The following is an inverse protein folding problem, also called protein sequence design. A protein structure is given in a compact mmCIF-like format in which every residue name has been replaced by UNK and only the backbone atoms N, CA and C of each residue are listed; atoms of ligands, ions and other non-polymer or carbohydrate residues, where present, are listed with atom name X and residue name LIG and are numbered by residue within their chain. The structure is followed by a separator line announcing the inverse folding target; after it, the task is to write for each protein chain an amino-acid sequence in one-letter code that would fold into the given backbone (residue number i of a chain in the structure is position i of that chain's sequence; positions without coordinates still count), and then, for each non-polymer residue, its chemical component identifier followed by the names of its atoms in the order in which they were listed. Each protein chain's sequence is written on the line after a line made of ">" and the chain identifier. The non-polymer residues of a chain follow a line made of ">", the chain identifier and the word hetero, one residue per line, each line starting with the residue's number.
data_IF_779096424089
#
_entry.id   IF_779096424089
#
_cell.length_a   1.000
_cell.length_b   1.000
_cell.length_c   1.000
_cell.angle_alpha   90.00
_cell.angle_beta   90.00
_cell.angle_gamma   90.00
#
_symmetry.space_group_name_H-M   'P 1'
#
loop_
_entity.id
_entity.type
_entity.pdbx_description
1 polymer ?
#
# COMPACT_ATOMS: atom_id res chain seq x y z
N UNK A 1 16.22 -35.70 10.27
CA UNK A 1 15.01 -35.62 11.43
C UNK A 1 15.55 -34.72 12.92
N UNK A 2 15.13 -33.57 13.04
CA UNK A 2 15.71 -32.85 14.40
C UNK A 2 15.02 -33.38 15.52
N UNK A 3 15.70 -33.67 16.69
CA UNK A 3 15.42 -34.33 17.60
C UNK A 3 14.91 -33.71 18.45
N UNK A 4 12.92 -33.83 18.58
CA UNK A 4 12.09 -32.93 19.61
C UNK A 4 12.86 -32.41 20.94
N UNK A 5 13.66 -32.98 21.37
CA UNK A 5 13.75 -32.43 23.00
C UNK A 5 15.44 -31.35 22.67
N UNK A 6 15.76 -31.43 21.84
CA UNK A 6 17.17 -30.04 20.84
C UNK A 6 16.56 -28.66 20.73
N UNK A 7 16.90 -28.12 21.41
CA UNK A 7 16.45 -26.60 20.96
C UNK A 7 17.53 -25.81 21.77
N UNK A 8 18.03 -24.64 20.86
CA UNK A 8 18.36 -23.65 21.36
C UNK A 8 17.91 -22.51 22.83
N UNK A 9 18.68 -22.50 23.36
CA UNK A 9 18.08 -21.78 25.15
C UNK A 9 18.09 -20.39 24.46
N UNK A 10 17.54 -19.52 24.66
CA UNK A 10 17.25 -17.68 24.42
C UNK A 10 17.36 -17.55 25.96
N UNK A 11 18.09 -16.14 26.38
CA UNK A 11 18.44 -15.70 27.22
C UNK A 11 17.12 -14.82 27.33
N UNK A 12 15.75 -14.99 27.69
CA UNK A 12 14.44 -14.27 27.62
C UNK A 12 14.01 -14.53 29.10
N UNK A 13 13.32 -13.37 29.19
CA UNK A 13 12.57 -13.02 30.81
C UNK A 13 11.41 -12.22 30.42
N UNK A 14 10.40 -12.16 31.19
CA UNK A 14 8.87 -11.57 30.96
C UNK A 14 8.96 -10.83 32.36
N UNK A 15 8.08 -9.75 31.82
CA UNK A 15 7.82 -8.31 33.20
C UNK A 15 5.96 -8.95 33.55
N UNK A 16 6.27 -8.88 34.49
CA UNK A 16 5.09 -9.09 35.35
C UNK A 16 4.10 -8.87 35.54
N UNK A 17 4.15 -7.37 35.11
CA UNK A 17 3.05 -6.52 34.58
C UNK A 17 2.19 -6.38 33.17
N UNK A 18 3.56 -5.85 32.50
CA UNK A 18 3.06 -5.76 31.49
C UNK A 18 2.87 -7.18 30.37
N UNK A 19 3.47 -7.93 30.89
CA UNK A 19 3.53 -9.55 30.28
C UNK A 19 4.40 -9.65 28.54
N UNK A 20 5.27 -8.35 28.87
CA UNK A 20 6.08 -8.28 27.86
C UNK A 20 7.58 -9.13 28.04
N UNK A 21 7.84 -9.52 26.86
CA UNK A 21 8.80 -10.49 26.73
C UNK A 21 10.02 -9.57 26.03
N UNK A 22 11.44 -9.79 26.83
CA UNK A 22 12.49 -8.74 27.11
C UNK A 22 14.11 -10.19 26.71
N UNK A 23 14.76 -9.59 26.26
CA UNK A 23 16.08 -9.78 26.17
C UNK A 23 17.13 -9.52 26.75
N UNK A 24 18.54 -9.96 27.29
CA UNK A 24 19.79 -9.20 27.72
C UNK A 24 20.41 -9.25 26.46
N UNK A 25 20.07 -10.03 24.97
CA UNK A 25 20.68 -10.34 23.82
C UNK A 25 20.86 -8.89 23.15
N UNK A 26 21.94 -8.72 22.47
CA UNK A 26 22.29 -7.82 21.70
C UNK A 26 22.12 -7.94 20.03
N UNK A 27 21.21 -9.28 19.65
CA UNK A 27 21.47 -9.97 18.46
C UNK A 27 19.68 -8.61 17.95
N UNK A 28 20.22 -7.89 17.06
CA UNK A 28 18.95 -7.79 16.16
C UNK A 28 17.93 -8.34 16.15
N UNK A 29 17.57 -10.05 15.62
CA UNK A 29 16.50 -10.50 14.86
C UNK A 29 15.58 -10.90 16.15
N UNK A 30 16.37 -11.54 17.10
CA UNK A 30 15.78 -11.77 18.17
C UNK A 30 15.57 -10.49 18.91
N UNK A 31 15.47 -9.64 19.32
CA UNK A 31 14.45 -7.95 19.17
C UNK A 31 13.67 -8.27 18.04
N UNK A 32 13.58 -7.88 17.02
CA UNK A 32 12.65 -7.88 16.05
C UNK A 32 11.72 -8.71 16.35
N UNK A 33 11.72 -9.45 16.29
CA UNK A 33 11.12 -10.92 17.16
C UNK A 33 10.40 -10.89 18.18
N UNK A 34 10.78 -10.43 19.58
CA UNK A 34 10.11 -9.95 20.45
C UNK A 34 9.67 -8.52 20.30
N UNK A 35 10.00 -7.86 19.55
CA UNK A 35 8.72 -7.16 19.58
C UNK A 35 7.63 -7.08 18.66
N UNK A 36 7.42 -7.85 17.58
CA UNK A 36 6.41 -8.76 17.27
C UNK A 36 5.27 -9.65 17.77
N UNK A 37 6.19 -10.34 18.94
CA UNK A 37 5.76 -11.28 19.84
C UNK A 37 5.11 -10.28 20.35
N UNK A 38 5.41 -9.21 20.95
CA UNK A 38 4.62 -8.53 22.26
C UNK A 38 4.14 -7.80 21.54
N UNK A 39 3.91 -7.12 20.41
CA UNK A 39 2.59 -6.71 19.62
C UNK A 39 1.20 -7.74 19.40
N UNK A 40 2.42 -9.09 18.98
CA UNK A 40 0.39 -10.14 18.84
C UNK A 40 0.15 -10.20 19.94
N UNK A 41 0.31 -10.25 21.17
CA UNK A 41 0.43 -10.64 22.43
C UNK A 41 -1.18 -9.01 22.62
N UNK A 42 -0.26 -8.00 22.52
CA UNK A 42 -1.14 -6.60 22.65
C UNK A 42 -3.01 -6.66 21.34
N UNK A 43 -2.35 -7.76 20.75
CA UNK A 43 -3.77 -7.82 19.96
C UNK A 43 -4.32 -8.77 20.08
N UNK A 44 -4.13 -9.88 20.88
CA UNK A 44 -4.63 -11.30 20.87
C UNK A 44 -5.54 -10.85 22.65
N UNK A 45 -4.79 -9.57 23.58
CA UNK A 45 -5.24 -9.43 24.38
C UNK A 45 -7.01 -8.60 24.03
N UNK A 46 -7.01 -8.22 23.09
CA UNK A 46 -8.27 -7.60 23.15
C UNK A 46 -9.67 -8.35 22.28
N UNK A 47 -9.37 -9.68 22.52
CA UNK A 47 -9.93 -10.86 21.71
C UNK A 47 -10.82 -10.92 22.93
N UNK A 48 -12.09 -11.52 22.66
CA UNK A 48 -12.86 -12.20 24.25
C UNK A 48 -12.55 -13.22 24.48
N UNK A 49 -12.04 -14.31 22.82
CA UNK A 49 -12.05 -15.35 23.20
C UNK A 49 -9.96 -15.95 23.23
N UNK A 50 -9.99 -16.77 23.55
CA UNK A 50 -8.20 -17.16 24.26
C UNK A 50 -7.94 -17.55 22.98
N UNK A 51 -8.38 -17.85 21.69
CA UNK A 51 -7.51 -17.58 20.31
C UNK A 51 -8.60 -17.38 19.37
N UNK A 52 -7.49 -16.88 18.27
CA UNK A 52 -8.28 -16.59 17.09
C UNK A 52 -9.15 -16.75 16.68
N UNK A 53 -10.83 -15.86 16.43
CA UNK A 53 -11.53 -16.65 14.95
C UNK A 53 -11.46 -17.30 14.21
N UNK A 54 -12.08 -18.10 13.69
CA UNK A 54 -11.60 -18.51 11.99
C UNK A 54 -12.13 -17.09 11.07
N UNK A 55 -10.85 -17.11 10.17
CA UNK A 55 -10.92 -15.73 8.91
C UNK A 55 -11.92 -15.50 8.56
N UNK A 56 -12.88 -16.54 8.34
CA UNK A 56 -14.47 -16.51 7.83
C UNK A 56 -15.25 -16.55 9.07
N UNK A 57 -16.62 -16.29 9.44
CA UNK A 57 -17.29 -15.10 8.53
C UNK A 57 -16.07 -13.72 9.25
N UNK A 58 -16.30 -12.64 8.13
CA UNK A 58 -15.44 -11.18 9.07
C UNK A 58 -16.58 -10.28 9.91
N UNK A 59 -16.24 -9.83 10.72
CA UNK A 59 -16.92 -8.53 11.24
C UNK A 59 -16.99 -7.62 10.13
N UNK A 60 -17.68 -7.29 9.78
CA UNK A 60 -18.34 -6.42 8.66
C UNK A 60 -18.36 -4.91 9.24
N UNK A 61 -18.41 -4.65 10.82
CA UNK A 61 -18.37 -3.09 11.04
C UNK A 61 -17.45 -2.35 10.63
N UNK A 62 -16.14 -3.01 10.41
CA UNK A 62 -14.93 -2.10 10.39
C UNK A 62 -15.16 -2.10 8.62
N UNK A 63 -15.08 -2.69 7.73
CA UNK A 63 -15.68 -2.58 6.78
C UNK A 63 -16.20 -1.17 6.48
N UNK A 64 -17.55 -1.34 6.93
CA UNK A 64 -18.16 -0.45 6.88
C UNK A 64 -18.01 1.36 6.68
N UNK A 65 -17.01 1.31 8.48
CA UNK A 65 -16.31 2.38 8.70
C UNK A 65 -14.97 3.12 7.56
N UNK A 66 -14.35 1.32 7.23
CA UNK A 66 -13.57 2.23 5.77
C UNK A 66 -14.14 2.73 4.94
N UNK A 67 -15.27 2.24 4.46
CA UNK A 67 -16.21 2.85 3.43
C UNK A 67 -16.69 4.22 3.88
N UNK A 68 -16.70 4.22 4.85
CA UNK A 68 -17.74 5.39 5.30
C UNK A 68 -16.52 6.77 5.12
N UNK A 69 -15.23 6.63 5.44
CA UNK A 69 -14.06 7.11 5.40
C UNK A 69 -13.87 7.30 4.04
N UNK A 70 -13.64 6.37 3.23
CA UNK A 70 -13.34 6.41 1.77
C UNK A 70 -14.86 7.21 1.12
N UNK A 71 -15.76 6.77 1.29
CA UNK A 71 -17.40 8.46 0.98
C UNK A 71 -16.59 9.64 1.14
N UNK A 72 -16.61 9.69 2.57
CA UNK A 72 -16.06 11.40 2.94
C UNK A 72 -14.77 11.78 2.38
N UNK A 73 -13.92 11.08 2.06
CA UNK A 73 -12.97 11.71 1.37
C UNK A 73 -13.26 11.73 -0.42
N UNK A 74 -14.08 11.17 -0.93
CA UNK A 74 -14.67 11.14 -2.50
C UNK A 74 -15.30 12.46 -2.14
N UNK A 75 -16.72 12.48 -1.25
CA UNK A 75 -16.71 13.70 -1.17
C UNK A 75 -16.32 14.87 -1.25
N UNK A 76 -15.28 15.08 -0.25
CA UNK A 76 -13.88 16.47 -0.15
C UNK A 76 -13.56 16.28 -1.30
N UNK A 77 -13.36 15.77 -2.26
CA UNK A 77 -12.70 15.11 -3.58
C UNK A 77 -13.30 16.20 -4.61
N UNK A 78 -14.72 16.09 -4.40
CA UNK A 78 -15.55 16.37 -5.56
C UNK A 78 -16.00 17.94 -5.25
N UNK A 79 -15.64 18.00 -3.90
CA UNK A 79 -15.80 19.79 -3.66
C UNK A 79 -14.81 20.60 -4.15
N UNK A 80 -13.86 20.21 -4.47
CA UNK A 80 -11.98 20.54 -4.50
C UNK A 80 -11.20 20.66 -3.53
N UNK A 81 -11.51 20.04 -2.20
CA UNK A 81 -10.95 19.79 -1.43
C UNK A 81 -10.50 18.68 -1.28
N UNK A 82 -8.92 19.19 -1.70
CA UNK A 82 -8.37 17.88 -2.19
C UNK A 82 -7.23 17.41 -0.61
N UNK A 83 -6.49 18.51 0.34
CA UNK A 83 -5.90 17.99 1.25
C UNK A 83 -6.90 17.46 2.46
N UNK A 84 -8.23 17.59 2.49
CA UNK A 84 -9.55 17.15 3.42
C UNK A 84 -9.45 16.31 2.90
N UNK A 85 -9.55 15.78 1.79
CA UNK A 85 -9.97 14.27 0.93
C UNK A 85 -8.31 13.22 1.13
N UNK A 86 -7.48 13.76 1.04
CA UNK A 86 -6.25 13.14 1.38
C UNK A 86 -6.48 12.90 3.09
N UNK A 87 -6.69 13.46 4.24
CA UNK A 87 -6.96 13.45 5.66
C UNK A 87 -7.66 12.10 5.30
N UNK A 88 -8.66 12.48 4.99
CA UNK A 88 -10.11 11.21 4.96
C UNK A 88 -9.52 9.95 4.72
N UNK A 89 -8.62 9.76 3.28
CA UNK A 89 -8.05 8.58 3.00
C UNK A 89 -6.77 7.98 3.57
N UNK A 90 -6.16 8.71 4.45
CA UNK A 90 -5.39 8.55 5.01
C UNK A 90 -5.90 7.50 6.71
N UNK A 91 -6.91 8.26 7.28
CA UNK A 91 -7.20 7.57 7.70
C UNK A 91 -8.38 6.62 7.87
N UNK A 92 -8.71 6.33 6.54
CA UNK A 92 -9.03 4.77 5.69
C UNK A 92 -7.65 3.58 5.72
N UNK A 93 -6.96 4.54 5.47
CA UNK A 93 -5.81 3.18 4.98
C UNK A 93 -5.02 3.09 6.61
N UNK A 94 -5.10 3.47 7.82
CA UNK A 94 -4.58 3.41 8.55
C UNK A 94 -5.48 2.93 9.45
N UNK A 95 -6.93 2.49 9.59
CA UNK A 95 -7.87 1.67 9.74
C UNK A 95 -7.81 0.20 9.09
N UNK A 96 -7.68 0.73 7.69
CA UNK A 96 -7.63 -0.76 6.88
C UNK A 96 -6.19 -1.56 6.99
N UNK A 97 -5.12 -1.11 7.45
CA UNK A 97 -3.66 -1.55 7.52
C UNK A 97 -3.45 -2.29 9.16
N UNK A 98 -4.31 -1.36 10.27
CA UNK A 98 -4.65 -2.12 11.59
C UNK A 98 -5.72 -3.29 11.44
N UNK A 99 -5.99 -3.56 10.52
CA UNK A 99 -6.86 -5.14 10.71
C UNK A 99 -6.08 -6.06 11.57
N UNK A 100 -7.03 -6.54 12.17
CA UNK A 100 -6.42 -8.03 12.97
C UNK A 100 -5.87 -8.95 11.43
N UNK A 101 -4.69 -9.64 12.21
CA UNK A 101 -4.00 -10.24 11.64
C UNK A 101 -4.90 -12.00 10.79
N UNK A 102 -5.42 -12.03 12.06
CA UNK A 102 -6.14 -13.55 11.43
C UNK A 102 -7.87 -13.32 10.68
N UNK A 103 -7.76 -12.02 9.95
CA UNK A 103 -8.44 -11.61 8.64
C UNK A 103 -8.32 -11.70 7.68
N UNK A 104 -8.83 -12.35 6.56
CA UNK A 104 -8.47 -12.34 5.26
C UNK A 104 -7.58 -11.52 4.76
N UNK A 105 -6.52 -11.54 4.29
CA UNK A 105 -5.42 -10.98 3.26
C UNK A 105 -6.34 -9.98 2.54
N UNK A 106 -6.53 -10.86 1.59
CA UNK A 106 -7.25 -10.57 0.20
C UNK A 106 -8.35 -9.12 0.73
N UNK A 107 -9.32 -9.11 1.44
CA UNK A 107 -10.32 -8.26 1.91
C UNK A 107 -9.24 -6.71 2.08
N UNK A 108 -8.33 -6.86 2.77
CA UNK A 108 -7.10 -5.78 3.56
C UNK A 108 -6.81 -5.32 2.12
N UNK A 109 -6.16 -6.18 1.47
CA UNK A 109 -5.38 -5.67 -0.28
C UNK A 109 -6.92 -5.00 -1.00
N UNK A 110 -7.63 -5.86 -1.20
CA UNK A 110 -8.81 -5.17 -1.86
C UNK A 110 -9.03 -3.54 -1.24
N UNK A 111 -9.52 -2.95 -0.17
CA UNK A 111 -9.62 -1.86 0.54
C UNK A 111 -8.17 -0.94 0.70
N UNK A 112 -7.19 -1.53 1.11
CA UNK A 112 -6.02 -1.05 0.72
C UNK A 112 -5.70 -0.05 -0.82
N UNK A 113 -6.34 -1.16 -1.80
CA UNK A 113 -5.71 -0.84 -3.16
C UNK A 113 -6.85 0.17 -3.40
N UNK A 114 -7.72 0.28 -3.27
CA UNK A 114 -8.69 1.26 -3.45
C UNK A 114 -8.76 2.83 -2.53
N UNK A 115 -7.99 2.74 -1.60
CA UNK A 115 -7.93 4.28 -0.96
C UNK A 115 -6.12 4.76 -1.69
N UNK A 116 -5.92 3.40 -1.53
CA UNK A 116 -4.52 4.09 -2.29
C UNK A 116 -4.63 4.96 -3.34
N UNK A 117 -5.11 4.54 -4.10
CA UNK A 117 -5.63 4.57 -5.56
C UNK A 117 -6.57 6.05 -5.80
N UNK A 118 -7.04 6.42 -4.77
CA UNK A 118 -8.15 7.95 -4.39
C UNK A 118 -7.56 8.75 -3.98
N UNK A 119 -5.97 8.44 -3.01
CA UNK A 119 -5.13 8.95 -2.23
C UNK A 119 -4.19 9.52 -3.23
N UNK A 120 -4.02 8.80 -3.99
CA UNK A 120 -2.97 9.15 -5.09
C UNK A 120 -3.33 10.19 -6.67
N UNK A 121 -5.14 10.17 -6.86
CA UNK A 121 -5.54 11.05 -7.41
C UNK A 121 -5.48 12.16 -7.04
N UNK A 122 -6.06 12.47 -5.26
CA UNK A 122 -5.77 13.43 -5.07
C UNK A 122 -4.62 14.20 -4.86
N UNK A 123 -3.35 13.53 -4.19
CA UNK A 123 -1.90 14.23 -4.74
C UNK A 123 -1.83 14.91 -6.11
N UNK A 124 -2.00 13.88 -6.89
CA UNK A 124 -2.31 14.47 -8.41
C UNK A 124 -2.63 15.58 -8.93
N UNK A 125 -3.99 16.14 -8.08
CA UNK A 125 -5.33 17.44 -8.20
C UNK A 125 -4.46 18.13 -7.76
N UNK A 126 -3.12 18.03 -6.74
CA UNK A 126 -2.36 19.35 -6.35
C UNK A 126 -1.10 18.94 -6.85
N UNK A 127 -0.14 18.76 -7.95
CA UNK A 127 0.38 18.66 -8.50
C UNK A 127 1.81 18.16 -7.71
N UNK A 128 1.52 16.94 -6.91
CA UNK A 128 2.25 16.38 -5.92
C UNK A 128 2.47 14.93 -6.76
N UNK A 129 3.30 15.23 -7.44
CA UNK A 129 3.67 13.76 -8.21
C UNK A 129 4.26 13.00 -7.41
N UNK A 130 5.36 13.19 -6.53
CA UNK A 130 6.03 12.18 -5.97
C UNK A 130 4.68 11.18 -5.27
N UNK A 131 4.59 12.42 -4.33
CA UNK A 131 3.45 11.26 -3.19
C UNK A 131 2.71 10.81 -3.83
N UNK A 132 2.16 11.02 -4.81
CA UNK A 132 0.73 10.42 -5.94
C UNK A 132 1.46 9.10 -6.74
N UNK A 133 2.82 9.27 -6.77
CA UNK A 133 3.61 8.34 -7.79
C UNK A 133 3.50 7.10 -6.89
N UNK A 134 4.12 7.28 -5.21
CA UNK A 134 4.07 6.37 -4.08
C UNK A 134 2.93 5.16 -4.04
N UNK A 135 2.00 6.23 -3.56
CA UNK A 135 0.75 5.82 -3.81
C UNK A 135 -0.20 5.20 -4.47
N UNK A 136 0.30 5.08 -6.34
CA UNK A 136 -0.27 4.97 -7.36
C UNK A 136 0.76 3.49 -7.00
N UNK A 137 1.77 3.32 -6.71
CA UNK A 137 2.37 2.38 -6.88
C UNK A 137 1.90 1.25 -5.77
N UNK A 138 2.01 1.61 -4.72
CA UNK A 138 1.29 1.22 -2.96
C UNK A 138 -0.01 0.41 -3.60
N UNK A 139 -1.09 0.93 -4.45
CA UNK A 139 -2.12 0.66 -4.72
C UNK A 139 -1.99 -0.52 -5.87
N UNK A 140 -1.13 -0.58 -6.60
CA UNK A 140 -0.73 -1.81 -7.78
C UNK A 140 -0.07 -3.11 -6.81
N UNK A 141 0.75 -2.47 -5.97
CA UNK A 141 1.22 -3.99 -5.43
C UNK A 141 0.14 -4.85 -4.68
N UNK A 142 -0.74 -3.88 -4.22
CA UNK A 142 -1.69 -4.34 -3.43
C UNK A 142 -2.82 -5.02 -4.53
N UNK A 143 -2.79 -4.71 -5.47
CA UNK A 143 -3.92 -5.10 -6.51
C UNK A 143 -3.78 -5.27 -7.74
N UNK A 144 -3.00 -6.08 -8.23
CA UNK A 144 -2.02 -6.04 -9.50
C UNK A 144 -2.98 -5.70 -10.98
N UNK A 145 -3.94 -6.97 -10.35
CA UNK A 145 -5.18 -7.19 -11.79
C UNK A 145 -6.40 -6.28 -11.55
N UNK A 146 -7.27 -5.88 -12.30
CA UNK A 146 -8.20 -5.25 -12.56
C UNK A 146 -8.12 -4.03 -11.60
N UNK A 147 -7.07 -2.99 -12.15
CA UNK A 147 -6.13 -1.63 -11.49
C UNK A 147 -5.87 -0.94 -12.57
N UNK A 148 -6.23 -0.75 -13.50
CA UNK A 148 -5.69 -0.05 -14.88
C UNK A 148 -6.01 1.36 -14.61
N UNK A 149 -6.67 2.07 -14.04
CA UNK A 149 -6.34 3.39 -13.35
C UNK A 149 -5.05 3.49 -12.31
N UNK A 150 -5.02 2.61 -11.30
CA UNK A 150 -3.62 3.04 -10.39
C UNK A 150 -2.45 2.67 -11.13
N UNK A 151 -2.30 2.00 -12.43
CA UNK A 151 -1.29 2.13 -13.76
C UNK A 151 -1.32 3.28 -14.19
N UNK A 152 -2.26 3.75 -14.26
CA UNK A 152 -2.24 4.88 -15.05
C UNK A 152 -1.74 6.10 -14.38
N UNK A 153 -2.42 5.95 -13.34
CA UNK A 153 -2.23 7.49 -12.32
C UNK A 153 -0.68 7.71 -11.79
N UNK A 154 0.52 6.37 -11.99
CA UNK A 154 1.65 6.15 -11.01
C UNK A 154 2.05 6.61 -12.92
N UNK A 155 1.73 6.44 -14.11
CA UNK A 155 2.70 6.29 -15.41
C UNK A 155 2.35 7.91 -15.66
N UNK A 156 1.10 8.48 -15.04
CA UNK A 156 1.01 10.16 -15.40
C UNK A 156 2.15 10.83 -14.30
N UNK A 157 1.55 10.17 -12.80
CA UNK A 157 3.12 10.97 -12.12
C UNK A 157 4.26 11.15 -13.02
N UNK A 158 4.60 9.76 -13.54
CA UNK A 158 6.30 9.41 -14.00
C UNK A 158 6.26 10.52 -14.98
N UNK A 159 5.73 10.77 -16.17
CA UNK A 159 5.50 11.79 -17.02
C UNK A 159 5.66 13.06 -16.50
N UNK A 160 4.89 13.64 -15.97
CA UNK A 160 4.82 14.57 -15.00
C UNK A 160 6.68 15.10 -14.52
N UNK A 161 6.74 14.22 -14.12
CA UNK A 161 8.44 14.31 -13.11
C UNK A 161 9.47 13.88 -14.35
N UNK A 162 9.03 14.20 -15.89
CA UNK A 162 10.18 13.63 -16.50
C UNK A 162 10.76 12.78 -16.97
N UNK A 163 10.24 11.27 -15.99
CA UNK A 163 10.92 10.16 -15.63
C UNK A 163 10.35 9.36 -16.85
N UNK A 164 10.53 9.73 -18.24
CA UNK A 164 9.85 9.17 -19.69
C UNK A 164 10.36 7.57 -19.60
N UNK A 165 11.25 7.29 -19.31
CA UNK A 165 12.02 5.66 -19.36
C UNK A 165 11.23 4.54 -18.03
N UNK A 166 11.14 5.53 -17.45
CA UNK A 166 10.46 4.84 -16.25
C UNK A 166 8.78 4.44 -16.21
N UNK A 167 8.54 5.42 -16.98
CA UNK A 167 6.88 5.52 -16.96
C UNK A 167 6.43 4.63 -18.11
N UNK A 168 7.48 4.45 -19.38
CA UNK A 168 7.43 3.31 -20.70
C UNK A 168 7.10 2.23 -20.03
N UNK A 169 8.25 1.96 -19.07
CA UNK A 169 8.42 0.26 -18.33
C UNK A 169 7.10 -0.21 -17.66
N UNK A 170 6.53 1.11 -16.90
CA UNK A 170 5.59 1.47 -15.97
C UNK A 170 4.03 0.59 -16.28
N UNK A 171 4.50 1.56 -17.93
CA UNK A 171 2.91 1.37 -18.56
C UNK A 171 2.93 -0.18 -19.54
N UNK A 172 4.29 -0.12 -19.30
CA UNK A 172 4.19 -1.51 -20.44
C UNK A 172 3.85 -3.15 -19.68
N UNK A 173 4.51 -2.91 -18.42
CA UNK A 173 3.97 -3.95 -16.86
C UNK A 173 2.37 -3.91 -17.28
N UNK A 174 2.10 -2.52 -16.90
CA UNK A 174 0.44 -1.90 -16.18
C UNK A 174 -0.44 -2.99 -17.85
N UNK A 175 -0.02 -2.96 -19.01
CA UNK A 175 -0.68 -3.40 -20.04
C UNK A 175 -0.64 -4.87 -20.02
N UNK A 176 0.62 -5.59 -19.99
CA UNK A 176 0.67 -7.04 -19.51
C UNK A 176 -0.62 -7.30 -18.86
N UNK A 177 -0.41 -6.70 -17.63
CA UNK A 177 -1.59 -7.00 -16.48
C UNK A 177 -3.01 -7.21 -17.07
N UNK A 178 -3.33 -5.80 -17.40
CA UNK A 178 -4.70 -5.36 -17.40
C UNK A 178 -5.11 -5.75 -19.21
N UNK A 179 -4.37 -6.09 -20.01
CA UNK A 179 -4.41 -5.92 -21.32
C UNK A 179 -5.04 -4.52 -21.57
N UNK A 180 -5.82 -4.47 -22.95
CA UNK A 180 -5.38 -3.29 -23.89
C UNK A 180 -6.34 -1.66 -23.48
N UNK A 181 -6.70 -1.97 -22.06
CA UNK A 181 -6.87 -0.67 -21.37
C UNK A 181 -6.81 0.52 -22.00
N UNK A 182 -8.12 1.13 -22.80
CA UNK A 182 -7.40 2.12 -23.65
C UNK A 182 -6.89 3.43 -23.05
N UNK A 183 -7.15 3.80 -21.76
CA UNK A 183 -6.64 4.89 -20.94
C UNK A 183 -4.64 4.45 -21.00
N UNK A 184 -4.85 3.38 -20.81
CA UNK A 184 -3.07 2.58 -20.74
C UNK A 184 -2.31 3.02 -22.31
N UNK A 185 -3.21 2.06 -22.94
CA UNK A 185 -2.73 2.60 -24.51
C UNK A 185 -2.51 3.81 -24.70
N UNK A 186 -3.50 4.75 -24.60
CA UNK A 186 -3.35 6.36 -24.92
C UNK A 186 -2.38 7.16 -24.49
N UNK A 187 -2.12 6.68 -22.90
CA UNK A 187 -0.91 7.36 -22.53
C UNK A 187 0.24 6.58 -22.64
N UNK A 188 0.84 5.21 -23.43
CA UNK A 188 1.70 4.77 -23.85
C UNK A 188 2.22 5.95 -24.61
N UNK A 189 1.25 5.94 -25.50
CA UNK A 189 1.35 6.71 -27.32
C UNK A 189 2.16 8.17 -26.78
N UNK A 190 1.36 8.93 -25.88
CA UNK A 190 2.28 10.07 -25.50
C UNK A 190 3.50 9.60 -24.85
N UNK A 191 3.84 8.98 -23.93
CA UNK A 191 5.15 8.62 -23.29
C UNK A 191 6.04 8.48 -24.83
N UNK A 192 5.57 7.62 -25.94
CA UNK A 192 6.46 7.22 -27.05
C UNK A 192 6.73 8.32 -27.45
N UNK A 193 5.74 9.92 -27.44
CA UNK A 193 5.73 10.85 -28.35
C UNK A 193 7.23 11.78 -27.85
N UNK A 194 6.84 11.95 -26.10
CA UNK A 194 7.83 12.76 -25.82
C UNK A 194 8.99 12.08 -25.59
N UNK A 195 9.01 11.18 -25.44
CA UNK A 195 10.75 10.05 -26.13
C UNK A 195 11.21 10.41 -27.07
N UNK A 196 10.52 10.74 -28.45
CA UNK A 196 11.23 11.20 -29.54
C UNK A 196 11.76 12.25 -29.42
N UNK A 197 10.23 13.18 -28.74
CA UNK A 197 11.11 14.90 -28.73
C UNK A 197 12.60 14.57 -28.12
N UNK A 198 12.19 14.35 -26.96
CA UNK A 198 13.92 14.43 -25.87
C UNK A 198 14.59 13.76 -26.75
N UNK A 199 14.82 12.41 -27.22
CA UNK A 199 15.97 12.36 -28.19
C UNK A 199 16.35 13.35 -28.94
N UNK A 200 15.33 14.04 -29.39
CA UNK A 200 15.73 14.46 -30.68
C UNK A 200 16.53 16.62 -30.08
N UNK A 201 16.15 16.67 -29.21
CA UNK A 201 16.67 17.58 -27.99
C UNK A 201 18.48 17.35 -27.92
N UNK A 202 18.67 15.96 -27.58
CA UNK A 202 19.88 15.94 -26.72
C UNK A 202 20.71 15.44 -27.84
N UNK A 203 20.25 15.35 -29.19
CA UNK A 203 21.25 15.66 -30.41
C UNK A 203 21.49 16.73 -31.00
N UNK A 204 20.25 17.73 -30.85
CA UNK A 204 20.60 19.07 -31.14
C UNK A 204 21.42 19.84 -29.70
N UNK A 205 21.35 19.64 -29.12
CA UNK A 205 22.55 20.13 -27.71
C UNK A 205 24.18 19.84 -27.95
N UNK A 206 24.32 18.49 -28.32
CA UNK A 206 25.53 17.71 -28.34
C UNK A 206 26.12 18.07 -29.70
N UNK A 207 25.65 19.03 -30.44
CA UNK A 207 26.85 19.48 -31.65
C UNK A 207 27.18 20.64 -31.77
#
# INVERSE_FOLDING_TARGET
>A
MEDPESFTLLPVSIDPTSKAITSTSHSRALQAELTALNELHKSLKNIESAVPPPPIPVNQKRSAQINKLRESGNDAFRKGKHPEAIKFYTLGLQMALTRPLWEPSGLVRDEVSGLYANRAQAHMAMSNWVEGAVDAEASVEAKKAGNSKAWWRRGRCLVEMGRIQEAKGWIGRGLEMEGTEADLVGLLKEIEAKEKKCKVFEKEICI
#
